data_IF_736120839941
#
_entry.id   IF_736120839941
#
_cell.length_a   1.000
_cell.length_b   1.000
_cell.length_c   1.000
_cell.angle_alpha   90.00
_cell.angle_beta   90.00
_cell.angle_gamma   90.00
#
_symmetry.space_group_name_H-M   'P 1'
#
loop_
_entity.id
_entity.type
_entity.pdbx_description
1 polymer ?
#
# COMPACT_ATOMS: atom_id res chain seq x y z
N UNK A 1 -43.79 7.22 -22.20
CA UNK A 1 -42.54 8.07 -22.34
C UNK A 1 -42.00 8.42 -23.69
N UNK A 2 -41.16 9.62 -24.12
CA UNK A 2 -40.82 10.46 -24.93
C UNK A 2 -39.51 10.11 -25.16
N UNK A 3 -39.63 9.35 -26.50
CA UNK A 3 -38.74 8.59 -27.49
C UNK A 3 -36.87 9.37 -27.43
N UNK A 4 -37.13 10.77 -27.27
CA UNK A 4 -35.92 11.14 -27.15
C UNK A 4 -35.21 11.00 -25.94
N UNK A 5 -36.22 11.17 -24.88
CA UNK A 5 -35.71 10.67 -23.10
C UNK A 5 -35.14 9.48 -23.43
N UNK A 6 -35.70 8.53 -24.29
CA UNK A 6 -35.48 7.01 -23.87
C UNK A 6 -34.36 7.06 -24.52
N UNK A 7 -33.72 7.40 -25.65
CA UNK A 7 -32.52 7.62 -26.04
C UNK A 7 -31.39 7.80 -25.23
N UNK A 8 -31.76 9.26 -24.40
CA UNK A 8 -30.67 9.87 -23.76
C UNK A 8 -30.36 9.06 -22.12
N UNK A 9 -31.38 8.94 -22.13
CA UNK A 9 -30.97 7.74 -20.71
C UNK A 9 -30.51 6.37 -21.09
N UNK A 10 -30.42 5.87 -22.36
CA UNK A 10 -29.41 4.46 -23.24
C UNK A 10 -27.94 5.02 -22.95
N UNK A 11 -28.00 6.56 -23.48
CA UNK A 11 -26.66 6.64 -23.91
C UNK A 11 -25.87 6.60 -22.34
N UNK A 12 -26.28 7.59 -21.32
CA UNK A 12 -25.95 7.55 -20.07
C UNK A 12 -26.05 5.97 -19.39
N UNK A 13 -26.16 5.16 -19.67
CA UNK A 13 -26.16 3.84 -18.75
C UNK A 13 -25.10 3.48 -19.81
N UNK A 14 -24.93 3.92 -20.93
CA UNK A 14 -23.93 3.09 -22.07
C UNK A 14 -22.39 3.53 -21.28
N UNK A 15 -22.61 4.97 -21.31
CA UNK A 15 -21.01 5.58 -20.97
C UNK A 15 -20.81 4.87 -19.03
N UNK A 16 -21.52 4.95 -18.37
CA UNK A 16 -21.81 4.51 -16.90
C UNK A 16 -20.60 2.73 -17.53
N UNK A 17 -21.62 2.27 -17.84
CA UNK A 17 -21.26 1.06 -17.93
C UNK A 17 -19.76 0.76 -18.54
N UNK A 18 -18.89 1.65 -19.24
CA UNK A 18 -17.85 1.52 -20.23
C UNK A 18 -16.88 2.30 -19.30
N UNK A 19 -17.14 2.99 -17.56
CA UNK A 19 -16.29 3.29 -16.72
C UNK A 19 -16.12 2.17 -16.13
N UNK A 20 -17.21 1.40 -15.92
CA UNK A 20 -17.08 0.69 -14.65
C UNK A 20 -16.30 -0.85 -15.40
N UNK A 21 -16.22 -1.08 -17.25
CA UNK A 21 -15.83 -1.84 -17.70
C UNK A 21 -13.90 -1.31 -17.71
N UNK A 22 -13.52 -0.30 -17.64
CA UNK A 22 -12.06 0.20 -17.79
C UNK A 22 -11.35 -0.05 -16.14
N UNK A 23 -12.50 -0.13 -15.16
CA UNK A 23 -12.17 -0.03 -14.14
C UNK A 23 -11.70 -1.50 -13.33
N UNK A 24 -12.51 -2.53 -14.00
CA UNK A 24 -12.75 -4.24 -13.99
C UNK A 24 -11.82 -4.37 -14.70
N UNK A 25 -11.29 -4.29 -15.89
CA UNK A 25 -10.18 -4.72 -16.53
C UNK A 25 -8.90 -4.29 -15.81
N UNK A 26 -8.75 -3.70 -15.14
CA UNK A 26 -7.04 -3.21 -14.20
C UNK A 26 -7.24 -4.38 -13.22
N UNK A 27 -8.21 -4.52 -12.70
CA UNK A 27 -7.81 -6.20 -11.77
C UNK A 27 -7.96 -7.11 -12.34
N UNK A 28 -7.60 -7.75 -13.87
CA UNK A 28 -7.02 -8.85 -14.52
C UNK A 28 -6.20 -9.03 -13.56
N UNK A 29 -5.86 -10.15 -12.69
CA UNK A 29 -5.54 -11.09 -12.31
C UNK A 29 -4.27 -11.85 -12.97
N UNK A 30 -3.53 -10.62 -13.59
CA UNK A 30 -1.96 -11.94 -13.69
C UNK A 30 -1.60 -12.86 -13.16
N UNK A 31 -1.23 -13.74 -13.36
CA UNK A 31 -0.43 -14.92 -12.32
C UNK A 31 0.80 -14.41 -12.16
N UNK A 32 0.90 -13.31 -11.41
CA UNK A 32 2.16 -12.64 -11.05
C UNK A 32 2.92 -13.22 -10.05
N UNK A 33 3.84 -13.46 -10.09
CA UNK A 33 4.96 -13.34 -8.52
C UNK A 33 4.75 -12.41 -7.59
N UNK A 34 3.86 -13.49 -7.08
CA UNK A 34 2.91 -13.45 -5.76
C UNK A 34 4.19 -12.88 -4.49
N UNK A 35 4.26 -11.94 -4.04
CA UNK A 35 5.52 -11.83 -2.42
C UNK A 35 4.67 -12.29 -1.77
N UNK A 36 5.15 -12.38 -0.20
CA UNK A 36 4.55 -12.75 0.76
C UNK A 36 5.27 -12.22 2.11
N UNK A 37 4.67 -10.67 2.20
CA UNK A 37 4.99 -9.47 3.52
C UNK A 37 4.50 -10.24 5.08
N UNK A 38 5.49 -9.38 6.01
CA UNK A 38 5.46 -10.05 7.22
C UNK A 38 5.91 -8.52 7.51
N UNK A 39 4.66 -7.52 8.06
CA UNK A 39 4.65 -6.34 8.41
C UNK A 39 4.35 -6.05 10.09
N UNK A 40 4.46 -4.74 10.68
CA UNK A 40 3.93 -4.79 11.95
C UNK A 40 2.45 -4.22 11.22
N UNK A 41 2.02 -4.66 12.42
CA UNK A 41 -0.08 -4.72 12.60
C UNK A 41 -0.22 -2.75 13.03
N UNK A 42 1.28 -2.11 13.44
CA UNK A 42 0.82 -0.72 13.62
C UNK A 42 0.49 0.32 12.41
N UNK A 43 -0.18 0.32 11.73
CA UNK A 43 -0.43 0.58 10.71
C UNK A 43 -1.79 0.77 10.57
N UNK A 44 -2.37 1.28 9.14
CA UNK A 44 -1.94 2.15 8.04
C UNK A 44 -1.10 3.11 8.49
N UNK A 45 -0.12 4.24 8.00
CA UNK A 45 0.03 5.22 8.01
C UNK A 45 0.34 5.68 7.04
N UNK A 46 -0.18 7.08 7.16
CA UNK A 46 -0.25 7.57 5.70
C UNK A 46 1.34 8.40 4.88
N UNK A 47 1.28 7.97 3.48
CA UNK A 47 3.02 8.21 2.99
C UNK A 47 3.66 9.76 3.29
N UNK A 48 2.78 10.54 3.53
CA UNK A 48 3.26 12.08 3.65
C UNK A 48 4.10 11.70 4.86
N UNK A 49 3.54 11.27 5.59
CA UNK A 49 3.90 11.04 7.24
C UNK A 49 5.61 10.89 7.90
N UNK A 50 5.35 9.64 6.74
CA UNK A 50 6.31 8.76 7.09
C UNK A 50 7.99 9.84 6.41
N UNK A 51 7.46 9.92 5.08
CA UNK A 51 8.04 11.30 4.50
C UNK A 51 8.58 12.37 4.53
N UNK A 52 7.76 13.09 5.47
CA UNK A 52 8.40 14.16 6.49
C UNK A 52 8.89 13.28 7.64
N UNK A 53 9.18 12.22 8.04
CA UNK A 53 9.78 11.59 9.11
C UNK A 53 11.29 11.69 8.77
N UNK A 54 10.64 11.02 7.44
CA UNK A 54 12.55 10.99 6.85
C UNK A 54 13.08 12.07 6.50
N UNK A 55 12.69 12.78 6.39
CA UNK A 55 13.53 14.38 5.74
C UNK A 55 14.32 14.84 7.59
N UNK A 56 12.83 14.63 8.23
CA UNK A 56 13.25 16.01 9.59
C UNK A 56 13.98 15.11 10.97
N UNK A 57 14.24 14.07 10.90
CA UNK A 57 14.57 12.88 11.72
C UNK A 57 15.95 12.17 11.38
N UNK A 58 16.88 12.53 12.68
CA UNK A 58 18.00 11.91 12.67
C UNK A 58 18.58 10.45 12.54
N UNK A 59 17.82 9.89 12.37
CA UNK A 59 17.36 8.65 12.34
C UNK A 59 17.28 8.06 11.05
N UNK A 60 16.98 8.82 10.03
CA UNK A 60 17.06 8.86 8.19
C UNK A 60 18.22 9.75 7.81
N UNK A 61 19.56 9.94 8.08
CA UNK A 61 20.25 11.19 8.24
C UNK A 61 21.40 10.17 6.87
N UNK A 62 21.09 10.44 5.78
CA UNK A 62 21.79 9.88 4.67
C UNK A 62 20.99 9.36 3.36
N UNK A 63 19.79 9.42 4.09
CA UNK A 63 18.80 8.98 2.84
C UNK A 63 19.08 9.41 1.39
N UNK A 64 18.43 8.10 0.59
CA UNK A 64 18.56 8.78 -0.83
C UNK A 64 17.79 9.36 -1.37
N UNK A 65 18.20 10.61 -1.79
CA UNK A 65 16.81 11.77 -2.57
C UNK A 65 16.29 11.63 -2.85
N UNK A 66 16.56 10.77 -4.52
CA UNK A 66 15.65 10.21 -5.32
C UNK A 66 14.58 9.25 -4.83
N UNK A 67 15.26 8.34 -4.46
CA UNK A 67 13.97 7.45 -3.80
C UNK A 67 12.65 8.30 -2.51
N UNK A 68 13.61 8.91 -2.15
CA UNK A 68 12.16 10.26 -1.17
C UNK A 68 11.33 11.17 -1.78
N UNK A 69 11.95 11.53 -3.49
CA UNK A 69 11.20 12.14 -4.43
C UNK A 69 10.53 11.26 -4.66
N UNK A 70 10.61 9.57 -5.41
CA UNK A 70 9.97 9.35 -5.63
C UNK A 70 8.36 9.03 -4.49
N UNK A 71 8.98 8.30 -3.56
CA UNK A 71 8.00 8.26 -2.34
C UNK A 71 7.36 9.00 -2.60
N UNK A 72 7.20 10.79 -2.45
CA UNK A 72 6.07 11.59 -2.71
C UNK A 72 5.17 11.85 -3.64
N UNK A 73 6.25 11.31 -4.92
CA UNK A 73 5.29 11.42 -6.33
C UNK A 73 4.11 10.54 -6.12
N UNK A 74 4.07 9.24 -5.12
CA UNK A 74 3.17 8.63 -5.37
C UNK A 74 2.02 9.03 -4.52
N UNK A 75 1.56 10.49 -4.22
CA UNK A 75 0.64 10.89 -3.77
C UNK A 75 -0.45 10.42 -2.57
N UNK A 76 -1.41 10.49 -2.47
CA UNK A 76 -1.77 9.64 -1.59
C UNK A 76 -1.90 8.47 -1.44
N UNK A 77 -0.90 7.56 -0.54
CA UNK A 77 -0.85 6.07 -0.12
C UNK A 77 -0.50 6.04 1.30
N UNK A 78 -0.52 4.72 1.61
CA UNK A 78 -0.34 4.15 2.98
C UNK A 78 0.64 3.25 3.19
N UNK A 79 1.27 3.31 4.56
CA UNK A 79 2.33 2.57 4.90
C UNK A 79 2.13 1.71 5.90
N UNK A 80 2.88 0.05 6.12
CA UNK A 80 3.42 -0.26 6.81
C UNK A 80 4.32 -0.38 7.08
N UNK A 81 5.08 -1.11 8.31
CA UNK A 81 6.85 -1.09 8.33
C UNK A 81 6.80 -2.06 8.66
N UNK A 82 7.93 -2.99 8.05
CA UNK A 82 8.46 -3.84 8.71
C UNK A 82 10.23 -4.24 9.10
N UNK A 83 10.55 -4.69 9.50
CA UNK A 83 12.28 -4.49 10.46
C UNK A 83 13.14 -4.20 9.28
N UNK A 84 13.36 -4.49 8.02
CA UNK A 84 13.93 -4.05 6.93
C UNK A 84 13.48 -3.58 5.86
N UNK A 85 11.80 -2.99 5.85
CA UNK A 85 11.10 -2.68 4.49
C UNK A 85 10.05 -1.59 5.18
N UNK A 86 10.00 -0.47 4.24
CA UNK A 86 8.97 0.08 4.28
C UNK A 86 7.72 -0.29 3.04
N UNK A 87 6.15 -0.67 3.86
CA UNK A 87 5.86 -1.08 2.48
C UNK A 87 5.05 0.17 2.04
N UNK A 88 4.52 0.48 0.85
CA UNK A 88 3.98 1.47 0.09
C UNK A 88 2.37 0.90 -0.51
N UNK A 89 1.35 0.72 0.16
CA UNK A 89 0.48 0.49 -1.31
C UNK A 89 -1.00 1.57 -1.14
N UNK A 90 -1.64 1.24 -1.79
CA UNK A 90 -3.29 2.32 -1.55
C UNK A 90 -4.16 1.94 -1.07
N UNK A 91 -4.76 2.68 -0.69
CA UNK A 91 -5.85 2.82 0.36
C UNK A 91 -6.55 1.54 0.37
N UNK A 92 -7.35 1.01 -0.50
CA UNK A 92 -7.64 -0.05 -0.71
C UNK A 92 -7.21 -1.76 -0.32
N UNK A 93 -5.91 -1.47 -0.80
CA UNK A 93 -5.15 -2.67 -0.25
C UNK A 93 -4.71 -2.58 1.17
N UNK A 94 -4.65 -1.19 1.74
CA UNK A 94 -4.69 -1.12 3.07
C UNK A 94 -5.58 -1.54 3.90
N UNK A 95 -6.70 -1.20 3.23
CA UNK A 95 -7.64 -1.31 4.54
C UNK A 95 -8.47 -3.28 4.26
N UNK A 96 -7.38 -4.05 3.42
CA UNK A 96 -7.50 -5.03 3.76
C UNK A 96 -6.51 -6.24 5.09
N UNK A 97 -6.00 -5.15 5.33
CA UNK A 97 -4.81 -5.69 6.55
C UNK A 97 -6.07 -5.36 8.16
N UNK A 98 -5.97 -5.91 9.25
CA UNK A 98 -6.29 -6.17 9.88
C UNK A 98 -6.04 -5.63 11.06
N UNK A 99 -5.32 -4.14 10.71
CA UNK A 99 -4.95 -3.57 11.83
C UNK A 99 -4.67 -3.33 13.43
N UNK A 100 -4.13 -3.67 14.23
CA UNK A 100 -4.46 -2.74 15.26
C UNK A 100 -2.70 -2.55 16.12
N UNK A 101 -3.81 -1.46 16.78
CA UNK A 101 -2.95 -1.44 18.19
C UNK A 101 -3.09 -2.03 19.85
N UNK A 102 -1.63 -2.52 20.14
CA UNK A 102 -1.85 -2.77 21.44
C UNK A 102 -0.50 -2.54 21.88
N UNK A 103 -0.62 -2.40 23.45
CA UNK A 103 0.36 -2.00 24.34
C UNK A 103 1.16 -3.20 24.83
N UNK A 104 0.71 -4.44 25.25
CA UNK A 104 1.21 -5.70 25.67
C UNK A 104 1.51 -6.87 24.97
N UNK A 105 1.37 -6.72 23.62
CA UNK A 105 1.63 -7.44 22.76
C UNK A 105 1.70 -6.73 20.90
N UNK A 106 2.95 -7.70 20.39
CA UNK A 106 3.19 -7.04 19.26
C UNK A 106 2.71 -7.86 18.55
N UNK A 107 1.99 -7.31 16.88
CA UNK A 107 1.33 -7.93 16.32
C UNK A 107 1.63 -7.73 15.10
N UNK A 108 2.05 -8.92 13.99
CA UNK A 108 2.44 -8.99 12.49
C UNK A 108 1.46 -9.65 11.67
N UNK A 109 1.56 -8.75 10.90
CA UNK A 109 0.32 -8.98 9.59
C UNK A 109 1.35 -9.46 8.05
N UNK A 110 0.63 -10.70 7.85
CA UNK A 110 1.10 -11.55 6.88
C UNK A 110 -0.05 -11.47 5.54
N UNK A 111 0.38 -11.03 4.84
CA UNK A 111 -0.28 -10.98 3.23
C UNK A 111 0.52 -11.48 2.14
N UNK A 112 -0.02 -11.61 1.03
CA UNK A 112 0.46 -11.29 -0.35
C UNK A 112 -0.17 -10.56 -0.91
N UNK A 113 1.11 -10.02 -1.89
CA UNK A 113 0.43 -9.33 -2.53
C UNK A 113 1.84 -9.18 -3.98
N UNK A 114 1.62 -7.92 -4.86
CA UNK A 114 2.59 -8.00 -6.38
C UNK A 114 3.49 -6.75 -6.27
N UNK A 115 4.57 -6.90 -5.90
CA UNK A 115 5.66 -5.97 -5.73
C UNK A 115 5.34 -5.49 -7.30
N UNK A 116 5.30 -3.91 -6.68
CA UNK A 116 5.35 -2.93 -8.10
C UNK A 116 6.94 -2.17 -8.66
N UNK A 117 7.31 -2.13 -7.51
CA UNK A 117 8.37 -1.63 -7.54
C UNK A 117 9.58 -1.53 -6.03
N UNK A 118 10.51 -1.65 -6.13
CA UNK A 118 11.82 -1.58 -5.08
C UNK A 118 12.81 -0.80 -5.62
N UNK A 119 13.23 0.13 -3.87
CA UNK A 119 14.11 0.96 -4.42
C UNK A 119 14.73 1.23 -3.02
N UNK A 120 16.09 1.29 -2.79
CA UNK A 120 16.49 1.47 -1.43
C UNK A 120 16.46 3.00 -1.00
N UNK A 121 16.12 2.74 0.32
CA UNK A 121 15.85 4.47 1.03
C UNK A 121 17.58 4.91 1.55
N UNK A 122 18.63 4.11 1.10
CA UNK A 122 19.77 5.05 1.17
C UNK A 122 21.03 3.52 1.10
N UNK A 123 22.75 4.49 0.78
CA UNK A 123 23.42 3.23 0.51
C UNK A 123 24.39 3.02 1.64
N UNK A 124 23.60 2.14 2.33
CA UNK A 124 24.76 1.26 3.84
C UNK A 124 23.92 0.62 4.24
N UNK A 125 24.59 -0.56 4.93
CA UNK A 125 23.82 -1.72 5.77
C UNK A 125 22.46 -1.55 6.96
N UNK A 126 22.00 -0.28 6.83
CA UNK A 126 21.26 0.31 7.97
C UNK A 126 19.78 0.52 6.78
N UNK A 127 19.60 0.88 5.77
CA UNK A 127 18.90 1.80 5.31
C UNK A 127 17.38 0.70 4.89
N UNK A 128 16.11 1.00 5.17
CA UNK A 128 15.35 0.15 4.70
C UNK A 128 15.35 0.40 2.94
N UNK A 129 14.48 -1.27 2.86
CA UNK A 129 14.20 -1.20 1.54
C UNK A 129 12.80 -0.38 1.18
N UNK A 130 11.98 -0.04 -0.10
CA UNK A 130 11.10 0.49 0.06
C UNK A 130 10.31 -0.41 -1.60
N UNK A 131 9.15 -0.57 -0.57
CA UNK A 131 8.54 -1.51 -1.74
C UNK A 131 6.99 -0.65 -2.16
N UNK A 132 6.79 -0.59 -3.04
CA UNK A 132 5.50 0.05 -3.35
C UNK A 132 4.89 -1.29 -4.28
N UNK A 133 3.59 -1.43 -3.27
CA UNK A 133 2.94 -2.94 -3.90
C UNK A 133 1.66 -2.63 -4.51
N UNK A 134 1.03 -3.87 -5.21
CA UNK A 134 -0.47 -3.46 -5.08
C UNK A 134 -1.08 -5.01 -4.54
N UNK A 135 -2.63 -5.24 -5.24
CA UNK A 135 -3.26 -6.58 -5.30
C UNK A 135 -3.08 -7.59 -3.94
N UNK A 136 -3.42 -6.56 -2.68
CA UNK A 136 -2.72 -7.32 -1.19
C UNK A 136 -3.90 -8.06 -0.89
N UNK A 137 -3.69 -9.66 -0.47
CA UNK A 137 -4.56 -10.09 0.16
C UNK A 137 -4.18 -10.76 1.18
N UNK A 138 -4.79 -10.71 2.80
CA UNK A 138 -4.58 -11.02 3.79
C UNK A 138 -4.29 -12.21 3.88
N UNK A 139 -3.12 -12.88 4.85
CA UNK A 139 -3.14 -14.66 4.88
C UNK A 139 -3.47 -14.49 6.27
N UNK A 140 -2.89 -13.80 7.07
CA UNK A 140 -2.24 -14.86 8.81
C UNK A 140 -1.75 -13.46 9.61
N UNK A 141 -2.32 -13.56 11.16
CA UNK A 141 -1.29 -12.75 11.92
C UNK A 141 -0.82 -13.50 13.19
N UNK A 142 0.16 -12.53 13.60
CA UNK A 142 0.61 -13.27 14.36
C UNK A 142 1.44 -12.92 15.55
N UNK A 143 0.61 -13.25 16.74
CA UNK A 143 0.86 -12.71 17.67
C UNK A 143 1.97 -13.11 18.72
N UNK A 144 2.60 -12.19 19.03
CA UNK A 144 3.96 -12.20 19.94
C UNK A 144 3.60 -11.52 21.72
N UNK A 145 3.30 -12.64 22.68
CA UNK A 145 2.98 -11.90 23.82
C UNK A 145 3.85 -11.57 24.46
N UNK A 146 3.86 -10.50 25.30
CA UNK A 146 5.34 -9.91 25.80
C UNK A 146 5.10 -10.89 27.40
N UNK A 147 6.12 -11.47 27.24
CA UNK A 147 5.80 -12.28 28.90
C UNK A 147 6.78 -11.61 29.93
N UNK A 148 6.11 -11.24 30.72
CA UNK A 148 6.61 -9.88 31.86
C UNK A 148 6.75 -10.99 32.78
#
# INVERSE_FOLDING_TARGET
MNKKIVILVIVVIIAVLLLFLVYANNDSSSNSNRTILNVSSEGPIELSKITDDIKNNSYYEGYDVETLRWMESLGDKYVFKSNDEIVIMDKWDADKIPSAYVCDAYFQEIFSCNVLENRTLGDGNHFKDVLFIKNVEFIDEEVHYIQI
#
